data_IF_335605155984
#
_entry.id   IF_335605155984
#
_cell.length_a   1.000
_cell.length_b   1.000
_cell.length_c   1.000
_cell.angle_alpha   90.00
_cell.angle_beta   90.00
_cell.angle_gamma   90.00
#
_symmetry.space_group_name_H-M   'P 1'
#
loop_
_entity.id
_entity.type
_entity.pdbx_description
1 polymer ?
#
# COMPACT_ATOMS: atom_id res chain seq x y z
N UNK A 1 -50.26 15.67 -10.58
CA UNK A 1 -48.55 16.37 -9.31
C UNK A 1 -47.30 15.22 -9.82
N UNK A 2 -46.82 16.00 -9.86
CA UNK A 2 -45.64 14.97 -10.43
C UNK A 2 -44.47 15.40 -10.07
N UNK A 3 -43.84 14.44 -9.15
CA UNK A 3 -41.91 14.89 -8.68
C UNK A 3 -41.39 13.76 -8.69
N UNK A 4 -40.94 13.36 -9.95
CA UNK A 4 -40.15 12.55 -10.55
C UNK A 4 -38.61 12.62 -9.87
N UNK A 5 -38.21 11.86 -9.00
CA UNK A 5 -37.06 10.92 -8.66
C UNK A 5 -35.72 11.97 -9.13
N UNK A 6 -34.72 12.53 -8.49
CA UNK A 6 -33.70 12.67 -8.32
C UNK A 6 -32.56 12.20 -7.33
N UNK A 7 -32.16 10.77 -7.15
CA UNK A 7 -30.96 10.03 -6.87
C UNK A 7 -30.35 11.31 -7.78
N UNK A 8 -29.35 11.90 -7.10
CA UNK A 8 -28.35 12.89 -7.39
C UNK A 8 -27.43 11.44 -7.38
N UNK A 9 -26.45 11.29 -8.59
CA UNK A 9 -25.80 10.46 -8.64
C UNK A 9 -24.38 11.61 -8.62
N UNK A 10 -23.71 10.52 -7.40
CA UNK A 10 -22.61 11.59 -6.61
C UNK A 10 -21.60 11.23 -7.57
N UNK A 11 -20.72 12.08 -8.05
CA UNK A 11 -19.97 12.16 -9.24
C UNK A 11 -18.83 11.57 -8.39
N UNK A 12 -18.33 10.31 -9.16
CA UNK A 12 -16.82 9.59 -9.50
C UNK A 12 -16.08 10.54 -9.28
N UNK A 13 -15.25 11.12 -7.83
CA UNK A 13 -14.24 11.67 -7.28
C UNK A 13 -13.09 10.94 -8.17
N UNK A 14 -12.28 11.95 -8.71
CA UNK A 14 -11.27 10.83 -9.22
C UNK A 14 -10.58 10.46 -7.50
N UNK A 15 -10.54 9.35 -7.11
CA UNK A 15 -9.90 8.26 -5.88
C UNK A 15 -8.42 8.36 -6.74
N UNK A 16 -7.52 9.21 -6.91
CA UNK A 16 -6.04 8.85 -6.83
C UNK A 16 -5.21 8.86 -5.74
N UNK A 17 -5.47 7.60 -4.99
CA UNK A 17 -4.38 7.26 -3.95
C UNK A 17 -3.14 7.56 -4.38
N UNK A 18 -2.28 7.97 -3.21
CA UNK A 18 -0.86 8.33 -3.51
C UNK A 18 0.08 7.45 -3.89
N UNK A 19 -0.58 6.01 -3.82
CA UNK A 19 -0.04 4.38 -4.44
C UNK A 19 -0.07 4.91 -6.46
N UNK A 20 -1.74 5.33 -6.41
CA UNK A 20 -1.61 5.44 -7.47
C UNK A 20 -0.83 6.97 -8.16
N UNK A 21 -0.49 7.82 -7.48
CA UNK A 21 0.24 8.85 -8.00
C UNK A 21 1.60 8.57 -7.81
N UNK A 22 2.19 7.66 -7.05
CA UNK A 22 3.88 7.41 -6.40
C UNK A 22 4.60 6.69 -7.51
N UNK A 23 4.13 6.86 -8.41
CA UNK A 23 5.12 6.34 -9.80
C UNK A 23 6.04 7.28 -9.86
N UNK A 24 6.08 8.49 -9.82
CA UNK A 24 6.94 10.02 -9.94
C UNK A 24 8.77 9.39 -10.05
N UNK A 25 8.82 8.77 -10.78
CA UNK A 25 10.72 8.76 -11.40
C UNK A 25 11.28 7.85 -10.18
N UNK A 26 11.60 7.14 -10.53
CA UNK A 26 12.59 6.01 -9.77
C UNK A 26 13.76 6.74 -8.97
N UNK A 27 13.75 6.40 -8.22
CA UNK A 27 15.35 7.47 -7.07
C UNK A 27 15.94 6.45 -6.62
N UNK A 28 17.72 6.25 -6.61
CA UNK A 28 18.41 5.70 -5.54
C UNK A 28 18.02 6.33 -4.33
N UNK A 29 17.94 5.26 -3.75
CA UNK A 29 17.96 5.14 -2.01
C UNK A 29 19.28 4.30 -1.69
N UNK A 30 19.24 5.16 -0.18
CA UNK A 30 20.67 4.26 0.61
C UNK A 30 19.62 3.77 2.06
N UNK A 31 20.10 1.98 2.18
CA UNK A 31 19.92 1.57 3.71
C UNK A 31 20.23 2.41 4.87
N UNK A 32 19.74 2.97 5.65
CA UNK A 32 20.03 3.61 6.68
C UNK A 32 19.73 2.74 8.45
N UNK A 33 19.28 1.81 7.95
CA UNK A 33 18.61 0.85 9.30
C UNK A 33 18.45 -0.20 8.89
N UNK A 34 19.33 -0.98 9.31
CA UNK A 34 18.55 -2.92 9.00
C UNK A 34 16.95 -3.33 9.23
N UNK A 35 16.50 -4.21 8.52
CA UNK A 35 15.30 -4.86 9.10
C UNK A 35 15.16 -6.19 8.26
N UNK A 36 14.96 -7.37 8.90
CA UNK A 36 14.95 -8.77 8.87
C UNK A 36 13.30 -8.70 8.53
N UNK A 37 12.74 -8.98 7.27
CA UNK A 37 11.53 -10.16 7.08
C UNK A 37 11.29 -11.27 7.63
N UNK A 38 10.18 -12.12 7.88
CA UNK A 38 9.97 -13.33 8.12
C UNK A 38 9.01 -13.78 7.80
N UNK A 39 7.98 -12.48 7.35
CA UNK A 39 6.88 -13.14 6.53
C UNK A 39 6.81 -13.66 4.89
N UNK A 40 6.76 -15.06 5.13
CA UNK A 40 6.32 -15.76 3.69
C UNK A 40 4.95 -15.79 3.30
N UNK A 41 3.97 -15.53 4.08
CA UNK A 41 2.57 -15.72 3.24
C UNK A 41 1.74 -13.76 3.21
N UNK A 42 2.36 -12.86 2.62
CA UNK A 42 2.01 -11.55 2.69
C UNK A 42 0.89 -11.64 2.16
N UNK A 43 -0.27 -10.82 2.28
CA UNK A 43 -1.81 -10.49 2.05
C UNK A 43 -1.24 -10.11 0.41
N UNK A 44 -2.21 -10.42 -0.67
CA UNK A 44 -2.01 -10.33 -1.80
C UNK A 44 -3.68 -9.71 -2.28
N UNK A 45 -3.49 -8.00 -3.10
CA UNK A 45 -4.80 -7.84 -3.10
C UNK A 45 -5.05 -7.58 -4.77
N UNK A 46 -5.57 -7.95 -5.49
CA UNK A 46 -6.17 -7.75 -6.94
C UNK A 46 -6.76 -6.75 -7.13
N UNK A 47 -6.46 -5.79 -7.60
CA UNK A 47 -7.32 -4.12 -7.96
C UNK A 47 -9.08 -4.47 -8.17
N UNK A 48 -10.31 -4.01 -7.97
CA UNK A 48 -11.54 -4.62 -7.87
C UNK A 48 -11.94 -5.87 -7.64
N UNK A 49 -10.81 -6.00 -6.46
CA UNK A 49 -11.75 -7.62 -5.48
C UNK A 49 -12.03 -7.15 -4.43
N UNK A 50 -12.77 -7.87 -4.05
CA UNK A 50 -13.72 -7.62 -2.56
C UNK A 50 -12.49 -8.09 -1.16
N UNK A 51 -12.36 -7.23 -0.27
CA UNK A 51 -11.31 -7.95 0.75
C UNK A 51 -12.60 -8.05 2.17
N UNK A 52 -11.96 -8.13 3.21
CA UNK A 52 -12.38 -8.53 4.37
C UNK A 52 -11.73 -7.63 5.79
N UNK A 53 -12.05 -6.54 6.19
CA UNK A 53 -11.67 -5.81 7.17
C UNK A 53 -12.13 -6.27 8.57
N UNK A 54 -10.45 -6.18 9.66
CA UNK A 54 -10.45 -6.49 11.13
C UNK A 54 -11.09 -5.02 11.43
N UNK A 55 -11.12 -5.50 12.92
CA UNK A 55 -10.83 -4.40 13.62
C UNK A 55 -9.45 -4.29 14.30
N UNK A 56 -8.72 -4.57 13.71
CA UNK A 56 -7.61 -4.56 14.25
C UNK A 56 -6.45 -2.95 13.64
N UNK A 57 -6.45 -1.96 13.52
CA UNK A 57 -5.69 -1.06 13.06
C UNK A 57 -4.47 -0.39 14.00
N UNK A 58 -3.60 0.25 12.91
CA UNK A 58 -2.62 0.71 13.29
C UNK A 58 -2.52 2.17 13.31
N UNK A 59 -1.91 3.48 13.60
CA UNK A 59 -1.53 4.74 13.20
C UNK A 59 0.37 4.32 12.98
N UNK A 60 0.87 4.49 12.03
CA UNK A 60 2.00 4.54 11.62
C UNK A 60 2.70 5.71 11.18
N UNK A 61 2.99 6.30 12.05
CA UNK A 61 3.61 7.57 11.96
C UNK A 61 2.31 8.45 11.14
N UNK A 62 1.44 8.48 11.55
CA UNK A 62 0.57 9.23 10.94
C UNK A 62 -0.48 8.64 9.43
N UNK A 63 0.18 7.68 9.18
CA UNK A 63 -0.87 7.01 8.40
C UNK A 63 -1.41 6.08 8.66
N UNK A 64 -2.55 5.69 8.81
CA UNK A 64 -3.78 4.63 8.88
C UNK A 64 -3.42 2.91 8.40
N UNK A 65 -3.55 2.25 9.23
CA UNK A 65 -3.33 0.84 8.50
C UNK A 65 -4.39 -0.28 9.03
N UNK A 66 -4.76 -1.00 8.84
CA UNK A 66 -5.84 -1.81 8.99
C UNK A 66 -5.37 -3.21 8.77
N UNK A 67 -5.29 -4.56 9.22
CA UNK A 67 -5.14 -5.40 9.08
C UNK A 67 -6.83 -6.38 8.14
N UNK A 68 -6.68 -6.75 7.44
CA UNK A 68 -7.50 -7.07 6.30
C UNK A 68 -6.91 -8.82 5.97
N UNK A 69 -8.26 -9.40 5.63
CA UNK A 69 -8.28 -10.77 4.80
C UNK A 69 -8.61 -10.71 3.25
N UNK A 70 -7.87 -11.23 2.91
CA UNK A 70 -7.96 -11.29 0.72
C UNK A 70 -7.54 -12.53 0.78
N UNK A 71 -8.66 -13.42 -0.30
CA UNK A 71 -8.16 -15.31 -0.45
C UNK A 71 -8.51 -15.50 0.85
N UNK A 72 -6.99 -16.38 0.94
CA UNK A 72 -6.43 -17.34 1.62
C UNK A 72 -5.30 -17.00 2.83
N UNK A 73 -5.38 -14.78 2.91
CA UNK A 73 -4.28 -14.43 2.95
C UNK A 73 -4.19 -13.55 3.76
N UNK A 74 -3.92 -13.02 4.87
CA UNK A 74 -3.98 -12.10 5.74
C UNK A 74 -2.80 -11.26 6.06
N UNK A 75 -3.27 -9.63 6.45
CA UNK A 75 -1.89 -8.67 6.44
C UNK A 75 -2.52 -7.30 6.71
N UNK A 76 -1.36 -6.42 6.38
CA UNK A 76 -1.62 -5.14 6.85
C UNK A 76 -1.54 -4.55 5.46
N UNK A 77 -2.74 -3.38 5.16
CA UNK A 77 -3.01 -3.03 4.58
C UNK A 77 -3.34 -1.73 4.52
N UNK A 78 -2.92 -0.37 3.84
CA UNK A 78 -2.88 0.72 3.78
C UNK A 78 -4.39 1.25 3.66
N UNK A 79 -4.66 2.24 4.28
CA UNK A 79 -6.30 2.59 4.43
C UNK A 79 -6.65 3.38 2.96
N UNK A 80 -5.51 3.44 2.30
CA UNK A 80 -5.06 4.41 0.96
C UNK A 80 -5.48 3.44 -0.13
N UNK A 81 -5.33 1.86 -0.07
CA UNK A 81 -5.56 0.55 -1.01
C UNK A 81 -7.43 0.49 -0.40
N UNK A 82 -7.98 1.28 -0.50
CA UNK A 82 -9.84 0.59 0.14
C UNK A 82 -10.35 1.40 -1.06
N UNK A 83 -11.08 1.06 -1.75
CA UNK A 83 -12.27 1.51 -2.52
C UNK A 83 -13.60 1.23 -1.74
N UNK A 84 -14.65 1.87 -1.24
CA UNK A 84 -16.02 1.45 -0.97
C UNK A 84 -16.93 1.50 -1.76
N UNK A 85 -17.64 0.47 -1.94
CA UNK A 85 -18.65 -0.07 -3.00
C UNK A 85 -20.07 -0.27 -2.00
N UNK A 86 -20.86 0.50 -1.85
CA UNK A 86 -22.31 0.37 -1.13
C UNK A 86 -21.91 -0.62 0.73
N UNK A 87 -20.88 0.29 1.28
CA UNK A 87 -20.27 -0.08 2.45
C UNK A 87 -19.60 -1.46 2.44
N UNK A 88 -19.50 -1.96 1.06
CA UNK A 88 -18.53 -2.96 1.24
C UNK A 88 -16.87 -2.38 0.97
N UNK A 89 -15.64 -3.16 1.60
CA UNK A 89 -14.45 -2.77 0.74
C UNK A 89 -13.97 -3.45 -0.32
N UNK A 90 -13.37 -3.00 -1.01
CA UNK A 90 -12.37 -3.53 -2.43
C UNK A 90 -11.48 -2.76 -2.46
N UNK A 91 -10.22 -4.43 -2.79
CA UNK A 91 -8.86 -3.40 -3.30
C UNK A 91 -8.93 -2.19 -4.46
N UNK A 92 -8.80 -1.01 -3.96
CA UNK A 92 -8.49 -0.23 -4.59
C UNK A 92 -7.57 -0.25 -6.02
N UNK A 93 -6.65 -0.67 -5.98
CA UNK A 93 -4.91 -1.44 -6.17
C UNK A 93 -4.81 -2.22 -6.04
N UNK A 94 -3.65 -2.57 -7.13
CA UNK A 94 -2.95 -4.08 -6.98
C UNK A 94 -2.04 -3.97 -5.54
N UNK A 95 -2.06 -4.32 -5.07
CA UNK A 95 -1.24 -4.37 -3.60
C UNK A 95 -0.59 -6.05 -2.93
N UNK A 96 0.95 -5.66 -2.85
CA UNK A 96 1.84 -7.03 -1.95
C UNK A 96 2.23 -6.38 -0.69
N UNK A 97 1.71 -7.14 0.64
CA UNK A 97 2.21 -6.58 2.13
C UNK A 97 3.79 -7.42 2.00
N UNK A 98 4.21 -7.48 0.88
CA UNK A 98 5.72 -8.78 1.07
C UNK A 98 6.60 -7.03 1.12
N UNK A 99 7.47 -6.96 2.63
CA UNK A 99 8.11 -6.67 2.67
C UNK A 99 10.04 -7.16 2.22
N UNK A 100 10.82 -6.34 2.14
CA UNK A 100 12.00 -6.59 1.59
C UNK A 100 13.13 -6.62 2.84
N UNK A 101 14.02 -7.98 3.10
CA UNK A 101 14.67 -7.62 4.07
C UNK A 101 16.28 -6.77 3.10
N UNK A 102 17.17 -5.59 4.63
CA UNK A 102 18.07 -4.78 3.78
C UNK A 102 18.72 -4.78 4.71
N UNK A 103 19.67 -4.61 4.85
CA UNK A 103 21.38 -4.15 5.71
C UNK A 103 21.67 -2.75 5.46
N UNK A 104 22.24 -1.55 6.16
CA UNK A 104 22.81 -0.66 6.16
C UNK A 104 23.82 -0.54 5.49
N UNK A 105 23.48 0.07 4.00
CA UNK A 105 24.37 0.28 2.94
C UNK A 105 23.79 0.07 1.85
N UNK A 106 22.65 -1.34 1.73
CA UNK A 106 22.55 -1.70 0.61
C UNK A 106 21.70 -0.54 -0.16
N UNK A 107 21.75 -0.69 -1.70
CA UNK A 107 21.34 0.26 -2.28
C UNK A 107 20.19 -0.62 -3.00
N UNK A 108 19.05 0.92 -3.46
CA UNK A 108 17.61 0.56 -3.45
C UNK A 108 17.38 1.67 -4.77
N UNK A 109 15.99 0.74 -5.62
CA UNK A 109 15.39 2.15 -6.72
C UNK A 109 13.71 1.91 -5.74
N UNK A 110 14.05 3.02 -5.35
CA UNK A 110 12.30 3.16 -5.10
C UNK A 110 11.02 2.69 -6.48
N UNK A 111 10.66 2.21 -6.55
CA UNK A 111 9.50 1.95 -7.40
C UNK A 111 8.06 2.72 -7.16
N UNK A 112 7.74 2.89 -5.52
CA UNK A 112 6.12 2.93 -4.80
C UNK A 112 6.45 3.74 -3.70
N UNK A 113 5.51 4.33 -2.92
CA UNK A 113 5.44 5.00 -2.17
C UNK A 113 4.34 4.94 -1.37
N UNK A 114 3.74 4.23 -0.10
CA UNK A 114 2.29 4.03 0.42
C UNK A 114 2.45 4.18 1.75
N UNK A 115 1.34 4.61 2.60
CA UNK A 115 1.46 4.73 4.19
C UNK A 115 2.66 4.58 4.82
N UNK A 116 3.67 5.52 5.03
CA UNK A 116 4.86 5.48 5.25
C UNK A 116 5.94 4.84 4.68
N UNK A 117 5.84 3.60 3.69
CA UNK A 117 6.76 2.49 3.19
C UNK A 117 6.62 3.23 2.08
N UNK A 118 7.86 2.26 1.45
CA UNK A 118 8.45 2.45 0.14
C UNK A 118 8.81 1.43 -0.48
N UNK A 119 8.14 0.87 -1.80
CA UNK A 119 9.00 -0.20 -2.38
C UNK A 119 9.61 0.15 -3.10
N UNK A 120 10.78 -1.07 -2.61
CA UNK A 120 12.08 -0.76 -3.16
C UNK A 120 12.46 -2.38 -4.23
N UNK A 121 13.21 -2.08 -5.39
CA UNK A 121 13.88 -2.81 -5.63
C UNK A 121 15.76 -2.93 -5.51
N UNK A 122 15.81 -4.33 -5.18
CA UNK A 122 17.41 -4.41 -4.84
C UNK A 122 18.15 -4.57 -6.12
N UNK A 123 19.58 -4.64 -6.32
CA UNK A 123 20.49 -4.86 -6.56
C UNK A 123 20.36 -6.06 -7.44
N UNK A 124 20.23 -7.46 -6.37
CA UNK A 124 19.46 -8.30 -6.69
C UNK A 124 18.05 -8.60 -7.81
N UNK A 125 17.28 -7.95 -7.66
CA UNK A 125 15.73 -7.58 -8.06
C UNK A 125 15.00 -8.06 -7.54
N UNK A 126 15.11 -8.01 -6.02
CA UNK A 126 14.22 -8.47 -5.40
C UNK A 126 13.33 -7.41 -4.73
N UNK A 127 12.22 -7.40 -4.96
CA UNK A 127 11.50 -6.26 -4.56
C UNK A 127 10.75 -6.44 -3.36
N UNK A 128 10.09 -5.39 -2.51
CA UNK A 128 9.49 -5.41 -1.22
C UNK A 128 9.35 -3.83 -0.72
N UNK A 129 8.88 -3.88 0.14
CA UNK A 129 8.35 -2.33 1.11
C UNK A 129 9.54 -2.42 1.79
N UNK A 130 9.84 -1.13 2.19
CA UNK A 130 11.17 -0.86 3.24
C UNK A 130 9.96 0.27 4.16
N UNK A 131 10.18 0.37 5.09
CA UNK A 131 9.93 1.84 6.09
C UNK A 131 10.67 2.82 5.65
N UNK A 132 9.98 4.22 5.39
CA UNK A 132 10.89 5.52 4.80
C UNK A 132 11.65 5.77 5.73
N UNK A 133 11.78 5.64 7.06
CA UNK A 133 12.25 6.05 8.25
C UNK A 133 13.60 5.11 8.25
N UNK A 134 14.08 4.11 7.67
CA UNK A 134 15.08 3.18 6.95
C UNK A 134 15.52 3.81 5.68
N UNK A 135 15.11 4.43 5.25
CA UNK A 135 16.02 5.12 3.82
C UNK A 135 16.63 6.50 3.84
N UNK A 136 17.65 7.00 2.78
CA UNK A 136 17.94 7.76 2.51
C UNK A 136 18.04 8.28 1.33
N UNK A 137 18.09 9.31 0.74
CA UNK A 137 18.51 9.36 -0.67
C UNK A 137 19.93 8.86 -1.08
N UNK A 138 20.25 8.31 -1.83
CA UNK A 138 21.46 7.74 -2.27
C UNK A 138 22.16 9.29 -3.16
N UNK A 139 23.26 10.20 -2.77
CA UNK A 139 24.04 10.63 -2.77
C UNK A 139 25.16 10.10 -3.97
#
# INVERSE_FOLDING_TARGET
MSESSKRKRQTSGNLTSEYANSARAHRHLIVTRDRATTDDHPILLHAGSPMELTEREDDWHGHRWIWAHADDREGWIPWDAIAWVDKQPYALVDYASTELTVRTGDRLTALERMGGWTLCRSEDKREGWVPDQHLAPAT
#
